data_IF_362927793693
#
_entry.id   IF_362927793693
#
_cell.length_a   1.000
_cell.length_b   1.000
_cell.length_c   1.000
_cell.angle_alpha   90.00
_cell.angle_beta   90.00
_cell.angle_gamma   90.00
#
_symmetry.space_group_name_H-M   'P 1'
#
loop_
_entity.id
_entity.type
_entity.pdbx_description
1 polymer ?
#
# COMPACT_ATOMS: atom_id res chain seq x y z
N UNK A 1 9.65 -10.76 10.83
CA UNK A 1 10.75 -10.45 10.59
C UNK A 1 11.95 -9.56 11.21
N UNK A 2 13.48 -10.27 11.64
CA UNK A 2 13.69 -10.09 12.39
C UNK A 2 14.96 -8.62 12.22
N UNK A 3 15.11 -7.55 12.93
CA UNK A 3 15.32 -6.30 12.96
C UNK A 3 16.93 -6.38 13.64
N UNK A 4 18.00 -5.64 13.33
CA UNK A 4 19.11 -5.50 14.18
C UNK A 4 18.72 -4.37 14.86
N UNK A 5 19.14 -4.34 16.11
CA UNK A 5 18.67 -2.90 17.06
C UNK A 5 19.60 -2.12 17.09
N UNK A 6 21.17 -2.21 16.18
CA UNK A 6 22.08 -0.97 16.02
C UNK A 6 21.71 -0.61 14.89
N UNK A 7 21.07 -0.65 14.17
CA UNK A 7 21.07 -0.23 12.75
C UNK A 7 19.95 0.48 11.87
N UNK A 8 19.89 0.92 11.11
CA UNK A 8 18.51 1.83 10.57
C UNK A 8 17.98 0.30 9.65
N UNK A 9 16.17 0.27 10.22
CA UNK A 9 15.87 -0.62 8.84
C UNK A 9 14.80 0.38 8.05
N UNK A 10 14.82 -0.31 6.92
CA UNK A 10 14.35 0.11 6.08
C UNK A 10 13.21 -0.20 4.71
N UNK A 11 11.85 0.45 5.07
CA UNK A 11 11.02 -0.28 4.43
C UNK A 11 10.90 0.27 3.13
N UNK A 12 10.40 0.06 1.87
CA UNK A 12 10.54 0.92 0.47
C UNK A 12 8.98 -0.06 0.53
N UNK A 13 7.82 1.80 0.54
CA UNK A 13 6.49 1.56 -0.34
C UNK A 13 6.92 1.49 -1.83
N UNK A 14 6.45 1.20 -2.25
CA UNK A 14 5.71 0.89 -3.82
C UNK A 14 4.31 0.49 -4.32
N UNK A 15 3.75 0.93 -5.13
CA UNK A 15 2.30 1.17 -5.31
C UNK A 15 1.97 1.41 -7.00
N UNK A 16 0.69 1.01 -7.21
CA UNK A 16 0.21 1.24 -7.98
C UNK A 16 1.38 0.74 -10.15
N UNK A 17 2.15 -0.24 -9.39
CA UNK A 17 2.61 -0.69 -10.85
C UNK A 17 2.32 -0.58 -11.82
N UNK A 18 0.68 -1.32 -12.03
CA UNK A 18 0.14 -1.77 -12.95
C UNK A 18 0.75 -2.68 -14.15
N UNK A 19 1.60 -3.48 -13.82
CA UNK A 19 1.83 -4.00 -14.99
C UNK A 19 1.37 -5.17 -15.55
N UNK A 20 1.14 -4.74 -17.25
CA UNK A 20 0.28 -5.71 -18.17
C UNK A 20 0.54 -6.85 -18.95
N UNK A 21 1.83 -7.04 -19.06
CA UNK A 21 2.96 -7.83 -19.58
C UNK A 21 1.92 -8.33 -21.01
N UNK A 22 1.09 -7.60 -21.36
CA UNK A 22 0.02 -8.04 -22.52
C UNK A 22 0.99 -7.50 -24.12
N UNK A 23 -0.19 -7.85 -25.22
CA UNK A 23 -0.05 -7.11 -26.61
C UNK A 23 0.56 -5.83 -26.29
N UNK A 24 0.28 -5.14 -26.25
CA UNK A 24 -0.02 -3.25 -26.02
C UNK A 24 0.86 -2.54 -24.66
N UNK A 25 1.26 -3.48 -23.70
CA UNK A 25 1.83 -2.66 -22.47
C UNK A 25 3.36 -3.27 -22.45
N UNK A 26 3.94 -3.76 -23.57
CA UNK A 26 5.66 -4.09 -23.55
C UNK A 26 6.51 -2.78 -23.16
N UNK A 27 6.79 -1.63 -24.08
CA UNK A 27 7.23 -0.44 -23.72
C UNK A 27 7.16 -0.07 -22.14
N UNK A 28 5.60 0.15 -21.90
CA UNK A 28 5.38 0.59 -20.19
C UNK A 28 5.91 -0.36 -18.99
N UNK A 29 5.53 -1.46 -19.59
CA UNK A 29 6.26 -2.59 -18.45
C UNK A 29 7.43 -2.39 -18.33
N UNK A 30 8.62 -2.25 -19.44
CA UNK A 30 9.94 -2.33 -19.14
C UNK A 30 10.25 -0.64 -18.62
N UNK A 31 9.64 0.51 -18.92
CA UNK A 31 9.55 1.28 -17.94
C UNK A 31 9.51 0.82 -15.93
N UNK A 32 8.41 0.61 -16.26
CA UNK A 32 8.19 0.18 -14.79
C UNK A 32 9.14 -0.16 -14.15
N UNK A 33 9.59 -1.11 -14.96
CA UNK A 33 9.97 -2.43 -14.21
C UNK A 33 11.67 -1.74 -13.70
N UNK A 34 11.89 -0.68 -14.42
CA UNK A 34 13.00 0.08 -14.13
C UNK A 34 13.56 0.92 -13.44
N UNK A 35 12.25 1.66 -13.33
CA UNK A 35 11.39 2.87 -12.64
C UNK A 35 11.87 1.94 -10.97
N UNK A 36 11.16 0.78 -10.87
CA UNK A 36 11.51 -0.13 -9.23
C UNK A 36 12.69 -0.39 -9.41
N UNK A 37 13.33 -1.45 -10.60
CA UNK A 37 14.65 -1.47 -10.21
C UNK A 37 15.67 -0.27 -9.78
N UNK A 38 15.41 1.07 -10.35
CA UNK A 38 16.42 2.34 -10.17
C UNK A 38 16.19 2.52 -8.25
N UNK A 39 14.85 2.59 -7.76
CA UNK A 39 14.34 2.91 -6.72
C UNK A 39 14.83 2.25 -5.57
N UNK A 40 14.82 0.55 -6.34
CA UNK A 40 15.27 -0.64 -4.71
C UNK A 40 16.56 -0.33 -4.97
N UNK A 41 17.84 -0.04 -6.00
CA UNK A 41 18.81 0.38 -6.07
C UNK A 41 19.72 1.63 -5.45
N UNK A 42 18.59 2.36 -5.26
CA UNK A 42 19.05 3.46 -4.61
C UNK A 42 18.75 3.90 -3.17
N UNK A 43 17.64 3.09 -2.71
CA UNK A 43 17.17 2.68 -1.09
C UNK A 43 17.85 1.70 -0.76
N UNK A 44 18.18 0.41 -1.14
CA UNK A 44 18.76 -0.80 -0.54
C UNK A 44 17.84 -0.65 0.48
N UNK A 45 16.59 -1.52 0.33
CA UNK A 45 15.42 -1.36 1.38
C UNK A 45 15.35 -3.10 1.87
N UNK A 46 15.22 -3.01 3.62
CA UNK A 46 15.41 -4.39 4.03
C UNK A 46 14.02 -5.12 3.79
N UNK A 47 13.07 -4.40 3.73
CA UNK A 47 12.12 -4.74 3.28
C UNK A 47 10.82 -4.21 2.29
N UNK A 48 10.42 -4.15 1.20
CA UNK A 48 9.66 -3.98 -0.31
C UNK A 48 8.13 -4.33 1.07
N UNK A 49 7.17 -3.16 0.95
CA UNK A 49 6.01 -2.98 0.73
C UNK A 49 5.15 -2.30 -0.20
N UNK A 50 3.96 -3.54 -0.65
CA UNK A 50 3.34 -2.95 -1.94
C UNK A 50 2.24 -2.94 -1.62
N UNK A 51 1.38 -1.49 -1.68
CA UNK A 51 0.42 -1.23 -1.38
C UNK A 51 -0.79 -1.38 -2.95
N UNK A 52 -0.80 -3.12 -3.06
CA UNK A 52 -1.84 -2.91 -4.44
C UNK A 52 -1.77 -2.53 -5.51
N UNK A 53 -2.37 -2.68 -6.75
CA UNK A 53 -2.30 -2.58 -8.23
C UNK A 53 -1.03 -2.91 -8.64
N UNK A 54 -0.62 -4.55 -8.22
CA UNK A 54 1.08 -4.41 -8.94
C UNK A 54 0.66 -5.08 -10.19
N UNK A 55 -0.23 -5.40 -11.23
CA UNK A 55 -0.63 -6.20 -12.06
C UNK A 55 -2.18 -5.25 -12.91
N UNK A 56 -2.34 -5.55 -13.89
CA UNK A 56 -3.45 -4.74 -14.86
C UNK A 56 -4.12 -5.43 -16.01
N UNK A 57 -4.92 -6.22 -15.52
CA UNK A 57 -5.28 -7.30 -16.76
C UNK A 57 -6.88 -6.50 -17.29
N UNK A 58 -6.31 -5.49 -18.15
CA UNK A 58 -7.19 -5.09 -18.72
C UNK A 58 -6.87 -5.21 -20.49
N UNK A 59 -7.89 -5.71 -20.80
CA UNK A 59 -7.55 -5.48 -22.41
C UNK A 59 -7.58 -4.70 -22.97
N UNK A 60 -8.17 -3.17 -23.04
CA UNK A 60 -8.12 -2.61 -24.33
C UNK A 60 -6.44 -1.61 -23.61
N UNK A 61 -6.11 -1.47 -22.66
CA UNK A 61 -4.81 -1.13 -22.33
C UNK A 61 -3.88 -1.94 -22.34
N UNK A 62 -3.62 -3.21 -21.46
CA UNK A 62 -2.59 -4.22 -21.55
C UNK A 62 -2.61 -5.25 -22.44
N UNK A 63 -3.47 -5.39 -23.25
CA UNK A 63 -4.03 -6.68 -24.39
C UNK A 63 -4.21 -7.56 -23.65
N UNK A 64 -4.30 -8.45 -22.46
CA UNK A 64 -4.45 -9.18 -21.87
C UNK A 64 -5.63 -9.23 -20.98
N UNK A 65 -6.39 -10.61 -20.34
CA UNK A 65 -7.41 -10.78 -18.81
C UNK A 65 -6.05 -11.36 -18.41
N UNK A 66 -5.33 -12.13 -18.42
CA UNK A 66 -4.70 -12.75 -17.93
C UNK A 66 -3.59 -12.72 -16.69
N UNK A 67 -4.24 -12.37 -15.87
CA UNK A 67 -3.22 -11.84 -14.58
C UNK A 67 -3.07 -12.57 -13.75
N UNK A 68 -3.03 -14.49 -14.05
CA UNK A 68 -2.26 -15.29 -13.30
C UNK A 68 -0.84 -15.08 -14.58
N UNK A 69 -1.00 -15.00 -15.52
CA UNK A 69 0.62 -14.64 -16.28
C UNK A 69 1.31 -13.16 -15.28
N UNK A 70 0.73 -12.28 -15.46
CA UNK A 70 1.06 -10.92 -14.94
C UNK A 70 1.86 -11.28 -13.45
N UNK A 71 1.14 -11.82 -12.62
CA UNK A 71 1.68 -12.50 -11.49
C UNK A 71 2.93 -12.79 -10.91
N UNK A 72 2.36 -14.09 -12.41
CA UNK A 72 3.88 -14.99 -12.41
C UNK A 72 5.39 -14.29 -12.74
N UNK A 73 4.61 -13.39 -13.96
CA UNK A 73 5.67 -12.09 -14.16
C UNK A 73 6.49 -11.41 -13.01
N UNK A 74 5.42 -10.71 -12.55
CA UNK A 74 5.48 -10.25 -11.33
C UNK A 74 6.60 -10.77 -10.12
N UNK A 75 6.27 -11.75 -9.88
CA UNK A 75 6.84 -12.66 -8.77
C UNK A 75 8.19 -12.75 -8.87
N UNK A 76 8.46 -13.33 -9.94
CA UNK A 76 10.14 -13.39 -10.82
C UNK A 76 10.76 -12.34 -10.60
N UNK A 77 10.11 -11.33 -10.98
CA UNK A 77 10.86 -9.75 -11.06
C UNK A 77 11.47 -9.47 -9.42
N UNK A 78 10.06 -9.64 -8.28
CA UNK A 78 10.36 -9.39 -7.39
C UNK A 78 11.49 -10.03 -6.46
N UNK A 79 11.54 -11.07 -6.96
CA UNK A 79 12.40 -12.39 -6.37
C UNK A 79 13.70 -11.89 -6.72
N UNK A 80 14.36 -11.66 -7.51
CA UNK A 80 15.48 -10.94 -8.38
C UNK A 80 16.42 -10.03 -7.76
N UNK A 81 15.45 -9.37 -6.66
CA UNK A 81 16.04 -8.08 -5.93
C UNK A 81 16.53 -9.35 -4.88
N UNK A 82 16.02 -10.55 -4.24
CA UNK A 82 16.29 -11.37 -2.77
C UNK A 82 15.79 -10.30 -1.52
N UNK A 83 15.00 -9.58 -1.78
CA UNK A 83 14.40 -8.94 -0.75
C UNK A 83 13.15 -9.11 0.07
N UNK A 84 13.13 -9.82 1.01
CA UNK A 84 11.31 -9.55 1.63
C UNK A 84 10.80 -8.50 1.27
N UNK A 85 9.34 -9.08 0.60
CA UNK A 85 8.32 -8.10 0.35
C UNK A 85 6.96 -8.39 0.56
N UNK A 86 6.08 -7.62 1.22
CA UNK A 86 4.53 -7.77 1.74
C UNK A 86 3.73 -6.81 0.96
N UNK A 87 2.60 -7.49 0.12
CA UNK A 87 1.69 -6.72 -0.59
C UNK A 87 0.11 -6.76 0.15
N UNK A 88 -0.43 -5.48 -0.43
CA UNK A 88 -1.76 -6.20 -0.45
C UNK A 88 -2.32 -6.24 -1.71
N UNK A 89 -3.83 -6.24 -2.14
CA UNK A 89 -4.60 -6.19 -3.42
C UNK A 89 -4.94 -4.54 -3.62
N UNK A 90 -4.95 -4.29 -4.92
CA UNK A 90 -5.23 -3.25 -5.69
C UNK A 90 -6.59 -3.90 -6.42
N UNK A 91 -7.36 -2.35 -6.72
CA UNK A 91 -8.87 -3.09 -7.25
C UNK A 91 -8.56 -3.31 -8.80
N UNK A 92 -7.79 -3.16 -9.25
CA UNK A 92 -6.39 -3.56 -10.71
C UNK A 92 -6.19 -4.83 -10.54
N UNK A 93 -5.94 -5.85 -9.05
CA UNK A 93 -5.11 -7.20 -9.38
C UNK A 93 -6.41 -7.95 -10.24
N UNK A 94 -7.07 -7.87 -9.45
CA UNK A 94 -8.37 -9.04 -10.43
C UNK A 94 -9.34 -7.99 -10.98
N UNK A 95 -9.01 -7.39 -11.80
CA UNK A 95 -10.62 -6.91 -12.69
C UNK A 95 -11.78 -8.11 -13.25
N UNK A 96 -12.90 -7.61 -13.36
CA UNK A 96 -13.48 -7.96 -13.67
C UNK A 96 -13.28 -9.16 -15.05
N UNK A 97 -13.33 -10.13 -15.53
CA UNK A 97 -12.94 -11.27 -16.57
C UNK A 97 -12.03 -11.10 -16.22
N UNK A 98 -11.01 -11.50 -15.56
CA UNK A 98 -9.50 -11.69 -14.86
C UNK A 98 -9.45 -13.22 -14.79
N UNK A 99 -8.71 -13.91 -15.25
CA UNK A 99 -8.11 -15.37 -15.01
C UNK A 99 -8.56 -16.35 -13.68
N UNK A 100 -8.26 -14.85 -12.77
CA UNK A 100 -7.85 -15.57 -11.55
C UNK A 100 -8.50 -14.72 -10.75
N UNK A 101 -9.63 -15.06 -9.87
CA UNK A 101 -9.94 -14.38 -8.82
C UNK A 101 -9.06 -14.12 -7.77
N UNK A 102 -9.29 -13.37 -6.41
CA UNK A 102 -8.49 -13.14 -5.18
C UNK A 102 -7.68 -13.88 -4.86
N UNK A 103 -8.96 -15.20 -4.30
CA UNK A 103 -8.20 -16.41 -3.88
C UNK A 103 -7.27 -16.73 -4.54
N UNK A 104 -7.31 -17.03 -5.87
CA UNK A 104 -6.43 -17.64 -6.95
C UNK A 104 -4.89 -17.28 -6.95
N UNK A 105 -5.33 -15.32 -6.94
CA UNK A 105 -4.14 -14.94 -6.86
C UNK A 105 -3.45 -14.67 -5.42
N UNK A 106 -3.78 -14.95 -4.59
CA UNK A 106 -3.03 -14.90 -3.21
C UNK A 106 -2.38 -16.26 -3.11
N UNK A 107 -3.04 -17.32 -3.31
CA UNK A 107 -1.94 -18.82 -3.53
C UNK A 107 -0.74 -18.40 -4.41
N UNK A 108 -0.77 -17.45 -5.43
CA UNK A 108 0.67 -17.32 -6.35
C UNK A 108 1.28 -15.93 -5.84
N UNK A 109 0.49 -15.38 -4.96
CA UNK A 109 1.64 -14.25 -4.87
C UNK A 109 2.13 -14.67 -3.04
N UNK A 110 1.66 -16.20 -2.95
CA UNK A 110 1.70 -16.88 -1.55
C UNK A 110 3.43 -17.48 -2.02
N UNK A 111 3.21 -17.74 -2.84
CA UNK A 111 4.43 -18.73 -3.64
C UNK A 111 5.83 -18.00 -4.11
N UNK A 112 6.02 -16.86 -4.13
CA UNK A 112 7.08 -16.10 -4.09
C UNK A 112 8.46 -16.37 -3.54
N UNK A 113 9.37 -16.76 -3.53
CA UNK A 113 10.14 -17.15 -2.88
C UNK A 113 10.93 -15.96 -1.46
N UNK A 114 10.45 -15.01 -2.37
CA UNK A 114 10.98 -13.64 -0.83
C UNK A 114 9.81 -13.34 -0.59
N UNK A 115 8.81 -13.56 -1.30
CA UNK A 115 7.24 -13.20 -0.05
C UNK A 115 6.95 -13.55 1.04
N UNK A 116 6.29 -12.83 1.97
CA UNK A 116 6.26 -13.10 2.84
C UNK A 116 4.30 -12.64 2.89
N UNK A 117 3.41 -12.56 1.79
CA UNK A 117 2.36 -12.46 1.64
C UNK A 117 1.69 -13.56 2.39
N UNK A 118 0.12 -13.52 2.92
CA UNK A 118 -0.42 -14.70 3.41
C UNK A 118 -1.67 -14.29 2.89
N UNK A 119 -2.59 -15.33 2.81
CA UNK A 119 -4.15 -15.07 2.67
C UNK A 119 -4.80 -14.76 3.60
N UNK A 120 -4.47 -14.64 4.58
CA UNK A 120 -5.17 -14.88 5.83
C UNK A 120 -6.03 -15.59 6.32
N UNK A 121 -7.02 -15.11 7.21
CA UNK A 121 -8.26 -15.91 7.87
C UNK A 121 -9.26 -15.74 6.78
N UNK A 122 -9.80 -17.33 6.50
CA UNK A 122 -11.16 -17.00 5.71
C UNK A 122 -12.24 -16.31 6.20
N UNK A 123 -12.48 -16.37 7.70
CA UNK A 123 -13.47 -15.52 8.49
C UNK A 123 -13.15 -14.16 8.39
N UNK A 124 -12.70 -13.60 7.79
CA UNK A 124 -12.52 -12.15 8.12
C UNK A 124 -12.56 -11.57 6.37
N UNK A 125 -13.58 -10.87 6.05
CA UNK A 125 -13.51 -10.24 4.73
C UNK A 125 -12.46 -9.89 4.03
N UNK A 126 -12.87 -10.21 3.02
CA UNK A 126 -11.24 -9.95 1.57
C UNK A 126 -10.18 -10.76 1.87
N UNK A 127 -9.25 -10.64 1.35
CA UNK A 127 -8.09 -11.78 0.70
C UNK A 127 -6.61 -11.08 1.61
N UNK A 128 -5.85 -11.25 2.04
CA UNK A 128 -4.33 -10.92 2.11
C UNK A 128 -4.16 -9.80 3.45
N UNK A 129 -5.41 -10.28 4.61
CA UNK A 129 -5.83 -9.49 5.84
C UNK A 129 -4.11 -10.07 6.68
N UNK A 130 -3.48 -9.42 7.03
CA UNK A 130 -2.00 -10.59 8.12
C UNK A 130 -1.17 -9.42 8.92
N UNK A 131 -0.74 -9.55 9.61
CA UNK A 131 0.38 -9.11 10.22
C UNK A 131 2.06 -9.39 9.77
N UNK A 132 2.97 -8.50 9.57
CA UNK A 132 4.08 -9.01 10.11
C UNK A 132 4.74 -7.92 11.07
N UNK A 133 5.43 -8.61 11.59
CA UNK A 133 5.85 -8.10 13.02
C UNK A 133 7.51 -8.10 13.01
N UNK A 134 7.79 -6.81 12.78
CA UNK A 134 9.58 -7.29 12.82
C UNK A 134 10.14 -7.01 14.60
N UNK A 135 10.76 -7.95 14.70
CA UNK A 135 10.89 -8.18 16.18
C UNK A 135 12.48 -8.33 16.38
N UNK A 136 13.17 -8.11 17.74
CA UNK A 136 14.47 -8.10 18.24
C UNK A 136 14.97 -9.85 17.91
N UNK A 137 15.69 -9.75 18.59
CA UNK A 137 16.67 -11.53 18.60
C UNK A 137 15.87 -12.17 19.50
N UNK A 138 15.20 -11.35 20.78
CA UNK A 138 14.69 -12.08 21.89
C UNK A 138 12.87 -12.42 21.52
N UNK A 139 12.65 -11.91 20.28
CA UNK A 139 11.54 -11.99 19.48
C UNK A 139 10.38 -11.33 19.83
N UNK A 140 10.64 -10.18 20.73
CA UNK A 140 10.10 -9.19 21.17
C UNK A 140 9.65 -9.00 19.87
N UNK A 141 8.03 -8.16 19.77
CA UNK A 141 7.33 -7.42 18.90
C UNK A 141 8.29 -5.74 18.81
N UNK A 142 9.13 -5.40 17.91
CA UNK A 142 9.46 -3.54 18.01
C UNK A 142 8.58 -2.30 16.83
N UNK A 143 8.01 -3.36 16.43
CA UNK A 143 6.89 -2.55 15.10
C UNK A 143 5.93 -3.95 14.82
N UNK A 144 4.76 -3.66 14.81
CA UNK A 144 3.94 -4.19 13.97
C UNK A 144 3.70 -3.95 12.81
N UNK A 145 3.72 -4.64 11.45
CA UNK A 145 3.44 -3.66 10.12
C UNK A 145 1.68 -4.88 9.94
N UNK A 146 0.63 -4.11 10.25
CA UNK A 146 -0.47 -4.31 9.28
C UNK A 146 -0.94 -4.67 7.99
N UNK A 147 -1.17 -5.54 7.03
CA UNK A 147 -1.74 -5.33 5.52
C UNK A 147 -2.77 -5.70 5.86
N UNK A 148 -3.54 -4.79 4.86
CA UNK A 148 -4.90 -5.12 5.45
C UNK A 148 -5.61 -4.77 3.64
N UNK A 149 -6.32 -5.62 3.46
CA UNK A 149 -7.53 -5.58 1.87
C UNK A 149 -8.40 -4.58 2.11
N UNK A 150 -8.21 -3.66 1.22
CA UNK A 150 -8.94 -2.68 1.32
C UNK A 150 -10.62 -2.92 0.00
N UNK A 151 -10.50 -4.09 -0.47
CA UNK A 151 -11.27 -4.49 -1.35
C UNK A 151 -11.43 -3.93 -2.71
N UNK A 152 -12.61 -4.04 -3.50
CA UNK A 152 -12.20 -3.47 -4.60
C UNK A 152 -13.37 -2.30 -4.83
N UNK A 153 -14.86 -3.02 -5.34
CA UNK A 153 -16.04 -2.24 -5.73
C UNK A 153 -16.91 -2.71 -4.63
N UNK A 154 -17.62 -1.31 -4.31
CA UNK A 154 -19.04 -1.94 -3.54
C UNK A 154 -19.45 -2.96 -3.93
N UNK A 155 -20.90 -3.51 -3.15
CA UNK A 155 -22.07 -4.43 -3.33
C UNK A 155 -22.54 -4.25 -4.93
N UNK A 156 -22.54 -2.98 -5.21
CA UNK A 156 -23.24 -3.01 -6.58
C UNK A 156 -22.38 -3.11 -7.77
N UNK A 157 -20.84 -2.98 -7.41
CA UNK A 157 -20.40 -2.53 -8.58
C UNK A 157 -19.61 -1.31 -8.82
N UNK A 158 -18.62 -1.21 -9.99
CA UNK A 158 -18.38 -0.07 -10.32
C UNK A 158 -19.15 1.07 -10.92
N UNK A 159 -20.42 0.70 -11.39
CA UNK A 159 -21.02 1.90 -11.79
C UNK A 159 -22.08 2.37 -10.98
N UNK A 160 -22.44 1.73 -9.67
CA UNK A 160 -23.21 2.37 -9.03
C UNK A 160 -23.24 2.61 -7.39
N UNK A 161 -21.49 1.90 -6.35
CA UNK A 161 -21.48 2.24 -5.49
C UNK A 161 -20.14 2.55 -4.81
N UNK A 162 -18.96 2.93 -6.66
CA UNK A 162 -17.78 3.27 -5.92
C UNK A 162 -16.97 2.71 -5.53
N UNK A 163 -15.74 2.89 -4.65
CA UNK A 163 -15.17 1.82 -3.73
C UNK A 163 -15.34 1.35 -2.71
N UNK A 164 -15.05 0.33 -2.33
CA UNK A 164 -15.20 -1.01 -1.25
C UNK A 164 -14.19 0.18 0.04
N UNK A 165 -14.24 -0.35 1.48
CA UNK A 165 -13.25 0.01 2.35
C UNK A 165 -12.85 -1.12 3.04
N UNK A 166 -12.26 -0.60 4.11
CA UNK A 166 -11.94 -1.90 4.77
C UNK A 166 -13.21 -2.16 6.16
N UNK A 167 -13.93 -2.89 6.15
CA UNK A 167 -15.08 -3.71 6.69
C UNK A 167 -14.55 -3.60 8.57
N UNK A 168 -15.65 -3.96 8.60
CA UNK A 168 -15.76 -3.93 10.46
C UNK A 168 -15.29 -5.03 10.98
N UNK A 169 -14.91 -6.14 10.73
CA UNK A 169 -14.68 -7.45 10.97
C UNK A 169 -13.40 -7.65 10.44
N UNK A 170 -12.73 -6.42 9.66
CA UNK A 170 -11.46 -6.56 9.56
C UNK A 170 -10.71 -5.38 10.30
N UNK A 171 -11.34 -4.17 10.47
CA UNK A 171 -10.40 -3.39 11.51
C UNK A 171 -10.84 -3.99 13.11
N UNK A 172 -11.83 -4.95 13.17
CA UNK A 172 -12.23 -5.58 14.72
C UNK A 172 -10.97 -6.34 15.01
N UNK A 173 -10.41 -7.22 14.36
CA UNK A 173 -9.66 -8.60 14.10
C UNK A 173 -8.28 -7.77 14.23
N UNK A 174 -8.09 -6.72 13.42
CA UNK A 174 -6.90 -6.17 13.56
C UNK A 174 -6.84 -5.27 14.84
N UNK A 175 -7.84 -4.51 15.42
CA UNK A 175 -7.51 -3.59 16.78
C UNK A 175 -7.08 -4.41 17.91
N UNK A 176 -8.27 -5.96 17.98
CA UNK A 176 -8.40 -6.95 18.77
C UNK A 176 -6.30 -7.44 18.96
N UNK A 177 -5.72 -7.61 17.68
CA UNK A 177 -4.51 -8.18 17.48
C UNK A 177 -3.45 -7.04 18.60
N UNK A 178 -3.75 -5.84 18.27
CA UNK A 178 -2.83 -4.68 18.52
C UNK A 178 -2.99 -4.28 19.62
N UNK A 179 -4.14 -4.64 20.37
CA UNK A 179 -4.90 -4.38 21.99
C UNK A 179 -3.86 -5.74 22.59
N UNK A 180 -3.97 -6.65 22.00
CA UNK A 180 -3.13 -8.00 22.80
C UNK A 180 -1.42 -7.64 22.61
N UNK A 181 -0.72 -7.07 21.72
CA UNK A 181 0.45 -6.04 21.65
C UNK A 181 0.61 -5.38 22.89
N UNK A 182 0.12 -4.17 22.50
CA UNK A 182 -0.32 -3.47 24.15
C UNK A 182 0.12 -3.81 25.42
N UNK A 183 -0.77 -4.69 25.13
CA UNK A 183 -0.81 -5.43 26.78
C UNK A 183 0.49 -6.16 27.24
N UNK A 184 1.20 -6.13 26.25
CA UNK A 184 2.88 -6.77 26.32
C UNK A 184 3.83 -6.03 26.58
N UNK A 185 3.71 -4.62 25.28
CA UNK A 185 3.80 -3.72 25.55
C UNK A 185 3.50 -2.52 25.23
N UNK A 186 2.96 -1.47 26.30
CA UNK A 186 2.27 -0.36 26.27
C UNK A 186 2.76 1.13 25.21
N UNK A 187 3.78 1.12 25.03
CA UNK A 187 4.65 1.76 24.03
C UNK A 187 4.59 1.93 22.13
N UNK A 188 4.04 0.01 22.20
CA UNK A 188 3.90 -0.69 20.79
C UNK A 188 3.27 0.91 20.15
N UNK A 189 4.02 0.71 18.67
CA UNK A 189 3.36 1.73 17.34
C UNK A 189 3.37 0.62 16.62
N UNK A 190 2.02 0.71 15.81
CA UNK A 190 2.07 -0.04 14.32
C UNK A 190 1.92 0.92 12.89
N UNK A 191 1.89 0.48 11.74
CA UNK A 191 1.75 0.65 10.57
C UNK A 191 1.20 0.01 10.02
N UNK A 192 0.03 1.04 9.23
CA UNK A 192 -1.04 -0.04 8.57
C UNK A 192 -0.89 0.66 7.19
N UNK A 193 -1.02 -1.37 6.15
CA UNK A 193 -0.62 -0.68 4.28
C UNK A 193 -1.54 -1.27 3.70
N UNK A 194 -2.54 -0.40 2.93
CA UNK A 194 -3.94 -0.86 2.31
C UNK A 194 -3.82 -0.21 0.99
N UNK A 195 -4.83 -0.63 0.04
CA UNK A 195 -4.38 0.60 -1.03
C UNK A 195 -5.07 1.21 -1.02
N UNK A 196 -6.86 1.30 -1.51
CA UNK A 196 -7.84 2.19 -1.21
C UNK A 196 -7.88 3.21 -0.08
N UNK A 197 -7.49 4.59 0.07
CA UNK A 197 -7.37 5.24 0.74
C UNK A 197 -9.08 5.19 1.80
N UNK A 198 -8.50 5.64 3.14
CA UNK A 198 -9.16 6.10 4.02
C UNK A 198 -10.55 7.33 3.83
N UNK A 199 -11.53 7.05 4.19
CA UNK A 199 -12.48 8.82 3.62
C UNK A 199 -11.47 10.01 4.45
N UNK A 200 -11.02 9.80 5.32
CA UNK A 200 -10.24 10.65 6.48
C UNK A 200 -9.16 11.52 5.91
N UNK A 201 -8.92 11.11 4.59
CA UNK A 201 -7.34 11.92 3.96
C UNK A 201 -8.50 13.01 3.38
N UNK A 202 -9.42 12.86 2.69
CA UNK A 202 -10.38 14.17 2.30
C UNK A 202 -10.76 15.07 3.35
N UNK A 203 -11.14 14.87 3.97
CA UNK A 203 -11.90 15.98 5.67
C UNK A 203 -10.25 16.12 6.19
N UNK A 204 -9.15 15.53 6.06
CA UNK A 204 -7.58 16.31 6.49
C UNK A 204 -7.57 16.79 5.89
N UNK A 205 -7.49 16.74 4.41
CA UNK A 205 -7.12 17.98 3.32
C UNK A 205 -7.78 18.94 3.41
N UNK A 206 -8.99 18.62 3.37
CA UNK A 206 -10.02 20.35 3.40
C UNK A 206 -9.73 21.16 5.01
N UNK A 207 -9.53 20.43 6.51
CA UNK A 207 -8.90 20.98 7.21
C UNK A 207 -8.04 21.06 6.85
N UNK A 208 -6.95 20.62 6.62
CA UNK A 208 -5.73 21.89 6.32
C UNK A 208 -5.50 22.98 5.07
N UNK A 209 -6.70 22.73 4.08
CA UNK A 209 -6.54 24.00 3.23
C UNK A 209 -7.29 25.16 4.00
N UNK A 210 -7.94 25.17 5.17
CA UNK A 210 -8.45 26.00 5.81
C UNK A 210 -7.95 26.58 7.11
N UNK A 211 -6.49 26.10 7.45
CA UNK A 211 -5.67 26.50 8.25
C UNK A 211 -6.17 25.99 10.08
N UNK A 212 -6.83 24.93 9.60
CA UNK A 212 -7.34 24.26 11.05
C UNK A 212 -6.04 23.22 11.40
N UNK A 213 -5.42 23.95 12.66
CA UNK A 213 -4.79 23.32 13.55
C UNK A 213 -4.56 21.90 13.65
N UNK A 214 -5.66 21.43 13.51
CA UNK A 214 -5.61 20.08 14.28
C UNK A 214 -5.28 18.93 13.23
N UNK A 215 -4.78 19.82 11.74
CA UNK A 215 -3.75 18.91 10.87
C UNK A 215 -2.83 18.96 10.52
N UNK A 216 -1.44 19.06 11.01
CA UNK A 216 -0.14 18.95 10.10
C UNK A 216 -0.14 18.47 8.94
N UNK A 217 0.28 19.32 7.90
CA UNK A 217 1.26 18.97 7.12
C UNK A 217 2.57 18.08 7.20
N UNK A 218 2.93 17.44 6.46
CA UNK A 218 4.24 16.52 6.50
C UNK A 218 4.90 17.07 5.11
N UNK A 219 4.34 16.57 4.17
CA UNK A 219 5.12 16.80 2.56
C UNK A 219 4.18 16.36 1.54
N UNK A 220 4.01 16.99 0.51
CA UNK A 220 3.46 16.15 -1.12
C UNK A 220 2.45 17.04 -1.20
N UNK A 221 1.66 16.52 -2.28
CA UNK A 221 0.26 17.52 -2.65
C UNK A 221 -0.72 16.39 -3.16
N UNK A 222 -1.94 16.98 -3.34
CA UNK A 222 -3.27 16.18 -3.91
C UNK A 222 -2.80 16.77 -5.14
N UNK A 223 -2.84 15.76 -6.08
CA UNK A 223 -2.17 16.14 -7.69
C UNK A 223 -3.44 15.66 -8.77
N UNK A 224 -4.77 14.97 -8.25
CA UNK A 224 -5.37 14.50 -9.09
C UNK A 224 -6.79 15.80 -9.50
N UNK A 225 -7.18 16.12 -10.86
CA UNK A 225 -7.61 16.68 -11.11
C UNK A 225 -9.14 17.49 -10.26
N UNK A 226 -9.36 18.20 -10.28
CA UNK A 226 -10.33 18.96 -9.34
C UNK A 226 -10.04 18.36 -7.69
N UNK A 227 -9.10 18.32 -7.32
CA UNK A 227 -8.53 17.86 -5.76
C UNK A 227 -9.38 16.43 -5.38
N UNK A 228 -9.48 15.97 -6.32
CA UNK A 228 -9.68 14.19 -6.60
C UNK A 228 -9.69 13.22 -5.53
N UNK A 229 -10.51 12.48 -4.99
CA UNK A 229 -9.97 11.70 -3.64
C UNK A 229 -10.61 10.32 -4.23
N UNK A 230 -9.84 9.05 -4.57
CA UNK A 230 -10.61 8.06 -4.79
C UNK A 230 -11.26 7.05 -4.04
N UNK A 231 -11.64 7.64 -2.60
CA UNK A 231 -12.02 7.50 -1.38
C UNK A 231 -13.20 6.33 -1.56
N UNK A 232 -13.70 5.28 -0.78
CA UNK A 232 -15.03 4.55 -0.21
C UNK A 232 -16.40 5.08 -0.64
N UNK A 233 -17.48 4.42 -1.18
CA UNK A 233 -18.64 5.30 -1.20
C UNK A 233 -19.14 5.13 0.29
N UNK A 234 -19.04 4.14 0.73
CA UNK A 234 -19.55 4.43 2.48
C UNK A 234 -18.22 4.56 3.23
N UNK A 235 -18.59 5.18 4.36
CA UNK A 235 -17.73 5.56 5.42
C UNK A 235 -17.10 4.29 6.61
N UNK A 236 -16.27 3.92 6.05
CA UNK A 236 -15.24 2.62 6.92
C UNK A 236 -15.25 3.31 8.28
N UNK A 237 -15.51 2.16 9.06
CA UNK A 237 -15.36 2.30 10.80
C UNK A 237 -13.66 2.19 11.05
N UNK A 238 -12.90 1.60 10.03
CA UNK A 238 -11.27 1.67 10.37
C UNK A 238 -10.39 2.63 10.93
N UNK A 239 -10.73 3.94 10.48
CA UNK A 239 -9.61 5.11 10.76
C UNK A 239 -10.51 5.45 12.32
N UNK A 240 -11.36 5.46 12.63
CA UNK A 240 -12.29 5.64 13.54
C UNK A 240 -11.75 5.16 14.64
N UNK A 241 -11.63 3.42 14.59
CA UNK A 241 -11.30 2.77 15.57
C UNK A 241 -9.64 2.46 15.80
N UNK A 242 -8.82 2.70 14.74
CA UNK A 242 -7.33 3.30 15.02
C UNK A 242 -7.21 4.45 15.53
N UNK A 243 -8.48 5.67 15.44
CA UNK A 243 -7.64 6.87 16.63
C UNK A 243 -8.56 5.92 17.64
N UNK A 244 -9.26 5.21 18.39
CA UNK A 244 -9.41 5.07 19.81
C UNK A 244 -8.81 4.26 20.43
N UNK A 245 -8.54 3.15 19.63
CA UNK A 245 -7.65 1.84 19.79
C UNK A 245 -5.68 2.87 19.95
N UNK A 246 -5.31 4.29 19.70
CA UNK A 246 -4.11 4.76 19.58
C UNK A 246 -2.83 4.07 19.73
N UNK A 247 -2.90 2.79 18.49
CA UNK A 247 -1.32 1.74 18.67
C UNK A 247 -1.24 2.34 17.47
N UNK A 248 -1.91 2.13 16.19
CA UNK A 248 -1.35 2.81 14.58
C UNK A 248 -1.17 4.07 14.77
N UNK A 249 0.10 5.08 14.62
CA UNK A 249 0.39 5.97 14.31
C UNK A 249 0.86 6.11 12.64
N UNK A 250 0.57 5.39 12.03
CA UNK A 250 1.08 5.46 10.53
C UNK A 250 0.28 4.29 9.33
N UNK A 251 -0.09 5.16 8.24
CA UNK A 251 -1.48 4.56 7.36
C UNK A 251 -0.56 5.00 5.74
N UNK A 252 -0.25 4.44 5.06
CA UNK A 252 -0.30 4.05 3.73
C UNK A 252 -1.01 3.46 3.00
N UNK A 253 -1.53 4.16 1.81
CA UNK A 253 -1.79 3.71 1.12
C UNK A 253 -1.24 4.05 -0.67
N UNK A 254 -2.34 3.52 -1.32
CA UNK A 254 -2.06 3.96 -3.42
C UNK A 254 -3.06 4.78 -4.01
N UNK A 255 -3.31 4.03 -4.76
CA UNK A 255 -4.79 4.47 -5.12
C UNK A 255 -4.87 5.38 -6.27
N UNK A 256 -5.05 6.54 -6.15
CA UNK A 256 -4.85 7.80 -6.43
C UNK A 256 -3.34 7.98 -7.21
N UNK A 257 -2.92 8.03 -8.31
CA UNK A 257 -1.87 8.22 -9.30
C UNK A 257 -0.91 9.42 -8.93
N UNK A 258 -1.59 10.77 -8.52
CA UNK A 258 -0.92 11.65 -8.88
C UNK A 258 -0.88 12.30 -6.92
N UNK A 259 -1.43 11.83 -6.31
CA UNK A 259 -1.96 11.99 -4.78
C UNK A 259 -0.38 11.35 -4.01
N UNK A 260 0.24 12.84 -3.09
CA UNK A 260 1.67 12.23 -2.61
C UNK A 260 1.43 12.76 -1.21
N UNK A 261 0.43 13.22 -0.61
CA UNK A 261 -0.09 13.89 0.40
C UNK A 261 0.21 13.28 1.35
N UNK A 262 0.94 13.49 2.61
CA UNK A 262 1.32 13.37 3.71
C UNK A 262 1.11 14.46 4.84
N UNK A 263 0.03 13.91 6.12
CA UNK A 263 -0.55 14.74 6.30
C UNK A 263 -0.63 13.78 8.31
N UNK A 264 -0.73 14.48 9.29
CA UNK A 264 -0.51 14.05 10.90
C UNK A 264 -1.98 14.64 10.82
N UNK A 265 -3.28 13.55 11.63
CA UNK A 265 -4.88 13.93 11.66
C UNK A 265 -4.74 13.38 12.76
N UNK A 266 -5.70 13.11 13.85
CA UNK A 266 -6.15 12.85 14.49
C UNK A 266 -4.70 12.16 15.83
N UNK A 267 -3.79 12.01 15.32
CA UNK A 267 -2.49 11.46 16.15
C UNK A 267 -1.75 10.11 15.01
N UNK A 268 -2.57 10.25 13.69
CA UNK A 268 -2.23 8.83 12.67
C UNK A 268 -1.33 10.09 11.41
N UNK A 269 -0.81 9.60 10.90
CA UNK A 269 0.36 9.94 10.08
C UNK A 269 -0.53 9.47 8.78
N UNK A 270 -0.73 9.84 7.78
CA UNK A 270 -1.34 9.21 6.36
C UNK A 270 -0.61 9.37 5.30
N UNK A 271 -0.49 8.92 4.66
CA UNK A 271 0.63 8.95 3.42
C UNK A 271 0.38 8.46 2.58
N UNK A 272 -0.48 9.11 1.31
CA UNK A 272 0.25 8.35 -0.23
C UNK A 272 1.33 8.10 -0.56
N UNK A 273 1.34 7.19 -1.38
CA UNK A 273 2.60 6.81 -1.83
C UNK A 273 2.61 6.87 -3.34
N UNK A 274 3.76 7.15 -3.61
CA UNK A 274 3.92 7.61 -4.96
C UNK A 274 3.96 6.37 -6.42
N UNK A 275 3.12 6.61 -6.83
CA UNK A 275 2.78 5.48 -7.82
C UNK A 275 3.90 5.74 -9.05
N UNK A 276 4.35 4.17 -9.08
CA UNK A 276 5.11 3.67 -10.43
C UNK A 276 4.20 3.67 -11.78
N UNK A 277 2.68 3.91 -11.84
CA UNK A 277 2.49 3.61 -13.24
C UNK A 277 2.41 4.39 -14.69
N UNK A 278 2.41 3.29 -15.65
CA UNK A 278 3.29 3.81 -16.92
C UNK A 278 1.99 3.36 -17.89
N UNK A 279 0.87 2.84 -17.43
CA UNK A 279 0.09 1.96 -18.14
C UNK A 279 -1.87 1.99 -17.95
N UNK A 280 -1.45 2.52 -16.64
CA UNK A 280 -3.12 2.27 -16.13
C UNK A 280 -3.79 3.48 -16.29
N UNK A 281 -3.32 4.68 -15.49
CA UNK A 281 -3.82 6.09 -15.71
C UNK A 281 -2.70 7.00 -17.03
N UNK A 282 -3.51 7.53 -17.77
CA UNK A 282 -3.34 8.91 -18.96
C UNK A 282 -2.55 9.95 -18.11
N UNK A 283 -3.15 10.61 -17.17
CA UNK A 283 -2.48 11.36 -16.04
C UNK A 283 -1.09 11.99 -15.49
N UNK A 284 -0.61 10.57 -15.28
CA UNK A 284 0.81 10.44 -14.52
C UNK A 284 1.99 10.22 -15.96
N UNK A 285 1.63 9.77 -17.08
CA UNK A 285 2.36 10.21 -18.19
C UNK A 285 2.89 11.67 -18.46
N UNK A 286 2.00 12.65 -18.07
CA UNK A 286 2.23 13.64 -18.15
C UNK A 286 3.41 14.03 -17.17
N UNK A 287 3.39 13.78 -15.90
CA UNK A 287 3.96 14.33 -14.76
C UNK A 287 4.73 13.25 -14.70
N UNK A 288 5.82 13.09 -15.13
CA UNK A 288 7.03 12.23 -14.88
C UNK A 288 7.59 12.18 -13.44
N UNK A 289 7.77 13.49 -12.76
CA UNK A 289 8.13 13.84 -11.64
C UNK A 289 7.92 13.29 -9.97
N UNK A 290 6.64 12.69 -10.46
CA UNK A 290 5.65 12.38 -9.53
C UNK A 290 6.23 10.77 -9.13
N UNK A 291 6.67 10.37 -10.25
CA UNK A 291 6.74 8.45 -9.67
C UNK A 291 8.14 8.30 -8.87
N UNK A 292 7.43 7.67 -8.26
CA UNK A 292 8.41 7.10 -7.09
C UNK A 292 8.36 6.19 -6.48
N UNK A 293 8.84 6.13 -4.88
CA UNK A 293 8.28 4.90 -3.81
C UNK A 293 8.25 6.09 -2.37
N UNK A 294 8.31 5.54 -1.53
CA UNK A 294 8.30 5.78 0.08
C UNK A 294 9.21 5.02 1.11
N UNK A 295 10.36 5.87 1.32
CA UNK A 295 11.19 5.23 1.89
C UNK A 295 10.86 5.65 3.62
N UNK A 296 10.71 4.73 4.34
CA UNK A 296 10.12 4.66 5.50
C UNK A 296 11.63 4.12 6.31
N UNK A 297 12.18 4.60 7.40
CA UNK A 297 13.16 4.71 7.81
C UNK A 297 12.78 4.28 9.34
N UNK A 298 13.03 2.91 10.54
CA UNK A 298 13.29 2.70 11.19
C UNK A 298 14.34 3.37 12.11
N UNK A 299 14.46 3.83 12.91
CA UNK A 299 16.11 4.14 13.90
C UNK A 299 16.14 3.10 15.01
N UNK A 300 17.59 2.97 15.32
CA UNK A 300 17.61 2.14 16.55
C UNK A 300 16.81 2.33 17.56
N UNK A 301 16.61 4.30 17.98
CA UNK A 301 15.89 4.99 18.87
C UNK A 301 14.15 4.40 18.77
N UNK A 302 13.76 3.89 17.75
CA UNK A 302 12.25 3.30 17.60
C UNK A 302 11.36 4.31 16.87
N UNK A 303 12.36 5.74 16.43
CA UNK A 303 11.77 6.84 15.56
C UNK A 303 11.25 6.34 14.07
N UNK A 304 10.49 6.84 13.48
CA UNK A 304 10.40 6.73 12.24
C UNK A 304 10.40 8.07 11.41
N UNK A 305 11.29 8.32 10.12
CA UNK A 305 11.40 9.20 8.98
C UNK A 305 10.54 8.35 8.02
N UNK A 306 9.82 9.46 7.07
CA UNK A 306 9.60 9.11 6.24
C UNK A 306 9.99 10.28 4.86
N UNK A 307 10.28 9.56 3.41
CA UNK A 307 10.97 10.00 2.78
C UNK A 307 10.78 9.75 1.65
N UNK A 308 10.04 10.68 0.58
CA UNK A 308 9.19 10.43 -1.01
C UNK A 308 10.79 9.93 -1.49
N UNK A 309 11.07 9.30 -2.35
CA UNK A 309 12.12 8.72 -3.51
C UNK A 309 11.37 9.17 -4.81
N UNK A 310 11.72 10.08 -5.34
CA UNK A 310 11.43 10.57 -6.80
C UNK A 310 12.01 9.46 -7.65
N UNK A 311 11.72 9.09 -8.80
CA UNK A 311 12.71 8.49 -9.92
C UNK A 311 13.22 9.53 -10.16
N UNK A 312 13.65 10.52 -10.86
CA UNK A 312 14.09 11.50 -11.38
C UNK A 312 14.39 12.59 -10.27
N UNK A 313 15.60 12.90 -9.81
CA UNK A 313 15.80 14.07 -9.02
C UNK A 313 16.06 15.02 -10.12
N UNK A 314 15.51 16.08 -10.00
CA UNK A 314 15.89 17.50 -10.42
C UNK A 314 17.18 18.35 -9.97
#
# INVERSE_FOLDING_TARGET
VFIYPDRDFKILQLTDLHLGFGLFSKKRDQLALKAVSTIVKKTKPDLIAITGDSVFPFFPKAGTLNNKRQAQIFIRFMDQFRIPYAMVFGNHDCEMFSRYNNEKMAELFASGKYSIFTKGRPEIYGVGNYFLNLTDEQGRVLLPLVFLDSNMYGENGWFYSGFDCIHEDQADWCMDRLLSLRQEDPDVKAMAFFHIPVAEFKEAYEKMRLGDKSVTYMHGNIGEVNDHFGIPGNEGTFFRKAVENGVIKWMFCGHDHLNTLSVVYKGIRMTYGMSIDYLGYNGILKRHTQRGGTLITRHPDGSVELRMVPLNER
#
